data_IF_388565773714
#
_entry.id   IF_388565773714
#
_cell.length_a   1.000
_cell.length_b   1.000
_cell.length_c   1.000
_cell.angle_alpha   90.00
_cell.angle_beta   90.00
_cell.angle_gamma   90.00
#
_symmetry.space_group_name_H-M   'P 1'
#
loop_
_entity.id
_entity.type
_entity.pdbx_description
1 polymer ?
#
# COMPACT_ATOMS: atom_id res chain seq x y z
N UNK A 1 -24.66 -1.48 81.31
CA UNK A 1 -25.53 -0.94 80.38
C UNK A 1 -23.96 -0.15 79.37
N UNK A 2 -22.57 -0.38 80.02
CA UNK A 2 -21.44 -0.23 79.29
C UNK A 2 -21.21 -1.51 78.10
N UNK A 3 -21.53 -2.72 78.21
CA UNK A 3 -20.95 -3.61 77.81
C UNK A 3 -21.29 -3.77 75.93
N UNK A 4 -22.71 -3.34 76.27
CA UNK A 4 -23.76 -3.46 75.17
C UNK A 4 -23.65 -2.35 74.00
N UNK A 5 -23.03 -1.21 74.47
CA UNK A 5 -22.75 -0.15 73.32
C UNK A 5 -21.67 -0.37 72.91
N UNK A 6 -20.09 -1.38 73.50
CA UNK A 6 -19.30 -1.63 72.54
C UNK A 6 -19.67 -2.70 71.78
N UNK A 7 -20.70 -3.68 71.98
CA UNK A 7 -20.91 -4.61 71.28
C UNK A 7 -21.49 -4.10 69.98
N UNK A 8 -22.51 -3.12 70.17
CA UNK A 8 -23.24 -2.93 68.69
C UNK A 8 -22.31 -1.63 68.14
N UNK A 9 -21.23 -0.64 68.77
CA UNK A 9 -20.34 -0.69 67.93
C UNK A 9 -19.59 -1.41 66.78
N UNK A 10 -18.90 -2.47 67.57
CA UNK A 10 -18.34 -3.40 66.97
C UNK A 10 -19.38 -4.01 65.69
N UNK A 11 -20.88 -4.41 66.03
CA UNK A 11 -21.51 -4.57 64.68
C UNK A 11 -21.85 -3.61 63.58
N UNK A 12 -21.68 -2.55 64.10
CA UNK A 12 -22.12 -1.14 62.99
C UNK A 12 -20.48 -1.23 61.94
N UNK A 13 -19.22 -1.44 62.48
CA UNK A 13 -17.75 -1.08 61.53
C UNK A 13 -18.01 -2.48 61.46
N UNK A 14 -18.66 -3.76 61.34
CA UNK A 14 -18.32 -5.05 60.52
C UNK A 14 -19.17 -4.73 59.27
N UNK A 15 -20.54 -4.64 59.86
CA UNK A 15 -21.29 -4.04 58.26
C UNK A 15 -20.95 -3.08 57.48
N UNK A 16 -20.41 -2.40 57.78
CA UNK A 16 -20.46 -1.45 57.11
C UNK A 16 -19.26 -1.61 56.27
N UNK A 17 -17.94 -2.54 56.98
CA UNK A 17 -16.35 -2.64 56.53
C UNK A 17 -17.21 -3.80 54.93
N UNK A 18 -18.43 -4.57 54.75
CA UNK A 18 -19.05 -5.76 54.12
C UNK A 18 -19.30 -4.64 52.78
N UNK A 19 -19.76 -3.65 53.22
CA UNK A 19 -21.11 -3.24 52.60
C UNK A 19 -20.30 -1.74 51.59
N UNK A 20 -18.99 -1.41 52.51
CA UNK A 20 -18.10 -0.37 51.86
C UNK A 20 -16.80 -1.72 50.48
N UNK A 21 -16.83 -2.84 51.19
CA UNK A 21 -15.67 -3.69 50.19
C UNK A 21 -16.65 -4.14 48.72
N UNK A 22 -18.02 -4.57 48.95
CA UNK A 22 -19.14 -4.71 48.31
C UNK A 22 -19.21 -3.82 47.03
N UNK A 23 -19.14 -2.27 47.65
CA UNK A 23 -18.85 -1.63 46.79
C UNK A 23 -17.56 -1.01 45.91
N UNK A 24 -16.88 -0.78 46.38
CA UNK A 24 -15.60 -1.26 46.16
C UNK A 24 -14.98 -1.84 45.25
N UNK A 25 -15.46 -3.41 45.09
CA UNK A 25 -14.92 -4.86 44.12
C UNK A 25 -16.05 -4.58 43.14
N UNK A 26 -17.49 -3.72 43.34
CA UNK A 26 -17.98 -3.50 41.94
C UNK A 26 -17.79 -2.78 41.12
N UNK A 27 -17.44 -1.47 41.76
CA UNK A 27 -17.09 0.03 40.68
C UNK A 27 -15.45 -0.39 40.05
N UNK A 28 -14.79 -1.14 40.96
CA UNK A 28 -13.55 -1.56 39.93
C UNK A 28 -13.48 -3.08 39.05
N UNK A 29 -14.64 -3.38 38.63
CA UNK A 29 -15.14 -4.55 38.15
C UNK A 29 -15.50 -3.75 36.42
N UNK A 30 -16.32 -2.61 37.36
CA UNK A 30 -16.72 -1.93 35.86
C UNK A 30 -15.98 -0.72 35.74
N UNK A 31 -15.06 -0.49 36.29
CA UNK A 31 -14.13 0.11 35.56
C UNK A 31 -13.01 -0.31 34.68
N UNK A 32 -12.66 -1.24 35.38
CA UNK A 32 -11.83 -2.78 34.32
C UNK A 32 -12.38 -2.98 33.36
N UNK A 33 -13.46 -2.94 33.25
CA UNK A 33 -14.36 -3.53 32.13
C UNK A 33 -14.35 -2.26 31.11
N UNK A 34 -14.67 -1.11 31.54
CA UNK A 34 -14.47 0.07 30.83
C UNK A 34 -13.20 0.39 30.07
N UNK A 35 -12.20 0.21 30.88
CA UNK A 35 -11.05 0.91 30.50
C UNK A 35 -10.47 -0.76 29.51
N UNK A 36 -10.99 -1.76 29.79
CA UNK A 36 -10.41 -2.74 28.57
C UNK A 36 -11.24 -2.58 27.60
N UNK A 37 -12.58 -2.32 27.42
CA UNK A 37 -13.35 -2.05 26.30
C UNK A 37 -12.70 -0.75 25.18
N UNK A 38 -12.37 0.04 26.10
CA UNK A 38 -11.58 0.95 25.81
C UNK A 38 -10.35 1.40 25.14
N UNK A 39 -9.77 0.09 25.45
CA UNK A 39 -8.35 -0.27 25.58
C UNK A 39 -8.89 -0.50 23.77
N UNK A 40 -9.80 -1.66 23.67
CA UNK A 40 -9.62 -2.67 22.64
C UNK A 40 -10.33 -1.71 21.37
N UNK A 41 -11.28 -0.68 21.95
CA UNK A 41 -11.95 0.48 20.64
C UNK A 41 -10.43 1.28 19.98
N UNK A 42 -9.51 1.60 21.42
CA UNK A 42 -8.76 2.30 20.58
C UNK A 42 -7.65 1.63 19.75
N UNK A 43 -7.02 0.29 20.40
CA UNK A 43 -6.41 -0.51 19.49
C UNK A 43 -7.02 -0.58 17.94
N UNK A 44 -8.17 -1.28 18.21
CA UNK A 44 -9.01 -1.28 16.86
C UNK A 44 -8.65 -0.08 15.92
N UNK A 45 -9.13 1.31 16.73
CA UNK A 45 -8.98 2.15 15.51
C UNK A 45 -7.36 2.66 15.05
N UNK A 46 -6.95 2.54 16.10
CA UNK A 46 -5.26 2.40 15.13
C UNK A 46 -4.64 1.43 14.38
N UNK A 47 -5.54 0.40 14.24
CA UNK A 47 -5.13 -0.40 13.51
C UNK A 47 -5.38 -0.16 11.83
N UNK A 48 -7.03 -0.09 11.96
CA UNK A 48 -7.79 0.75 11.09
C UNK A 48 -7.09 1.84 10.42
N UNK A 49 -6.72 3.01 11.11
CA UNK A 49 -5.81 4.15 10.85
C UNK A 49 -4.49 3.41 10.03
N UNK A 50 -3.79 2.60 10.40
CA UNK A 50 -2.46 2.36 9.88
C UNK A 50 -2.35 1.53 9.02
N UNK A 51 -3.81 0.51 8.64
CA UNK A 51 -3.89 -0.21 7.06
C UNK A 51 -4.73 1.01 6.45
N UNK A 52 -5.44 2.12 6.01
CA UNK A 52 -5.73 3.42 5.63
C UNK A 52 -4.66 4.21 5.35
N UNK A 53 -3.44 4.22 6.08
CA UNK A 53 -2.38 5.65 5.72
C UNK A 53 -1.56 4.95 4.83
N UNK A 54 -1.31 3.13 5.69
CA UNK A 54 -0.14 2.74 4.18
C UNK A 54 -0.39 2.42 3.06
N UNK A 55 -1.68 1.85 2.98
CA UNK A 55 -2.21 1.73 1.88
C UNK A 55 -2.54 3.27 0.88
N UNK A 56 -3.13 4.17 1.38
CA UNK A 56 -2.71 5.37 0.70
C UNK A 56 -1.58 6.14 -0.08
N UNK A 57 -0.81 5.69 1.21
CA UNK A 57 0.90 6.17 0.34
C UNK A 57 1.45 4.91 -0.39
N UNK A 58 1.51 3.89 -0.33
CA UNK A 58 1.92 3.06 -1.64
C UNK A 58 0.99 2.97 -2.48
N UNK A 59 -0.08 3.11 -2.82
CA UNK A 59 -0.97 3.57 -3.78
C UNK A 59 -0.33 4.76 -4.37
N UNK A 60 -0.48 5.98 -3.59
CA UNK A 60 0.27 7.18 -4.70
C UNK A 60 1.79 6.83 -5.51
N UNK A 61 2.48 6.48 -4.29
CA UNK A 61 4.12 6.17 -4.63
C UNK A 61 3.75 5.14 -5.85
N UNK A 62 3.22 4.07 -6.19
CA UNK A 62 2.99 2.99 -7.34
C UNK A 62 2.43 4.07 -8.61
N UNK A 63 1.48 4.47 -8.29
CA UNK A 63 0.66 5.91 -9.64
C UNK A 63 1.87 6.40 -10.30
N UNK A 64 2.47 7.41 -9.32
CA UNK A 64 3.93 7.57 -9.77
C UNK A 64 5.23 7.58 -10.45
N UNK A 65 4.72 6.06 -10.18
CA UNK A 65 5.87 5.01 -10.83
C UNK A 65 5.51 4.95 -12.18
N UNK A 66 4.01 4.37 -12.49
CA UNK A 66 3.12 4.12 -12.96
C UNK A 66 3.31 5.00 -14.23
N UNK A 67 3.27 6.23 -14.09
CA UNK A 67 3.25 7.38 -14.52
C UNK A 67 4.70 7.82 -15.42
N UNK A 68 5.39 7.96 -14.28
CA UNK A 68 7.16 7.55 -14.71
C UNK A 68 7.37 6.55 -15.53
N UNK A 69 6.93 5.10 -15.48
CA UNK A 69 7.14 4.11 -16.56
C UNK A 69 6.66 4.47 -18.01
N UNK A 70 4.99 4.82 -17.76
CA UNK A 70 4.33 5.43 -19.27
C UNK A 70 5.29 6.25 -20.14
N UNK A 71 5.99 7.10 -19.61
CA UNK A 71 6.64 8.26 -19.82
C UNK A 71 7.74 7.67 -20.54
N UNK A 72 8.73 7.01 -20.07
CA UNK A 72 9.57 6.32 -20.40
C UNK A 72 9.50 5.39 -21.53
N UNK A 73 8.22 4.68 -21.61
CA UNK A 73 7.89 3.52 -22.87
C UNK A 73 7.67 3.96 -24.18
N UNK A 74 6.68 5.52 -23.77
CA UNK A 74 6.42 6.58 -24.82
C UNK A 74 7.77 6.68 -25.49
N UNK A 75 8.87 7.14 -24.49
CA UNK A 75 10.35 7.77 -24.94
C UNK A 75 10.87 6.56 -26.18
N UNK A 76 11.10 5.29 -25.64
CA UNK A 76 11.47 4.03 -26.33
C UNK A 76 11.00 3.98 -27.35
N UNK A 77 9.53 4.08 -27.76
CA UNK A 77 8.83 4.07 -28.63
C UNK A 77 9.21 4.78 -30.03
N UNK A 78 9.10 6.07 -29.53
CA UNK A 78 9.50 7.32 -30.33
C UNK A 78 11.18 7.37 -30.86
N UNK A 79 11.84 6.27 -29.65
CA UNK A 79 13.08 5.96 -30.56
C UNK A 79 13.14 4.81 -31.47
N UNK A 80 12.61 4.13 -31.20
CA UNK A 80 12.24 2.77 -31.99
C UNK A 80 11.94 3.17 -33.21
N UNK A 81 10.60 3.70 -33.50
CA UNK A 81 10.27 4.26 -34.64
C UNK A 81 11.43 5.16 -35.28
N UNK A 82 11.87 6.00 -34.93
CA UNK A 82 13.18 6.85 -35.84
C UNK A 82 14.51 6.04 -36.34
N UNK A 83 14.45 4.70 -34.77
CA UNK A 83 15.62 3.88 -35.65
C UNK A 83 15.09 3.23 -36.93
N UNK A 84 13.95 2.59 -37.16
CA UNK A 84 13.69 2.29 -37.86
C UNK A 84 13.18 2.83 -39.35
N UNK A 85 12.82 4.16 -39.02
CA UNK A 85 12.80 5.09 -40.35
C UNK A 85 14.35 5.01 -41.00
N UNK A 86 15.44 5.61 -39.97
CA UNK A 86 16.53 5.85 -40.57
C UNK A 86 17.31 4.19 -41.00
N UNK A 87 17.15 2.98 -40.48
CA UNK A 87 17.20 1.91 -40.87
C UNK A 87 16.56 2.22 -42.37
N UNK A 88 15.57 1.53 -42.92
CA UNK A 88 14.59 1.96 -43.90
C UNK A 88 15.56 2.46 -44.50
N UNK A 89 15.91 4.49 -44.60
CA UNK A 89 16.76 5.14 -45.73
C UNK A 89 17.47 4.69 -46.16
N UNK A 90 18.50 4.19 -45.02
CA UNK A 90 19.58 3.63 -45.03
C UNK A 90 19.91 2.35 -45.81
N UNK A 91 18.72 1.21 -45.69
CA UNK A 91 18.50 0.42 -46.63
C UNK A 91 18.51 0.58 -48.24
N UNK A 92 17.83 1.79 -48.10
CA UNK A 92 17.20 2.56 -49.58
C UNK A 92 18.24 2.61 -50.60
N UNK A 93 19.69 4.12 -49.64
CA UNK A 93 20.77 4.34 -49.95
C UNK A 93 21.97 2.61 -50.52
N UNK A 94 21.57 1.67 -49.24
CA UNK A 94 22.72 0.58 -49.88
C UNK A 94 22.19 0.45 -51.02
N UNK A 95 21.20 0.30 -51.71
CA UNK A 95 20.83 0.06 -53.24
C UNK A 95 21.28 0.17 -54.32
N UNK A 96 21.89 1.95 -53.74
CA UNK A 96 22.26 2.82 -55.36
C UNK A 96 23.80 3.43 -54.82
N UNK A 97 24.66 2.93 -53.35
CA UNK A 97 25.61 2.94 -52.94
C UNK A 97 26.67 2.31 -53.75
N UNK A 98 27.98 2.61 -54.55
CA UNK A 98 29.00 2.01 -54.58
C UNK A 98 29.49 1.13 -53.33
N UNK A 99 29.82 1.83 -52.46
CA UNK A 99 30.37 1.47 -50.86
C UNK A 99 29.56 0.82 -49.90
N UNK A 100 29.26 0.01 -50.39
CA UNK A 100 27.90 -1.29 -49.87
C UNK A 100 28.13 -1.37 -47.99
N UNK A 101 29.56 -1.72 -48.18
CA UNK A 101 30.14 -2.19 -46.39
C UNK A 101 30.12 -1.32 -45.66
N UNK A 102 30.08 0.27 -46.20
CA UNK A 102 29.71 1.25 -44.57
C UNK A 102 28.83 1.34 -44.50
N UNK A 103 27.70 1.16 -45.39
CA UNK A 103 26.41 1.71 -45.36
C UNK A 103 25.69 0.44 -44.77
N UNK A 104 26.40 -1.13 -44.91
CA UNK A 104 25.60 -1.91 -43.94
C UNK A 104 25.90 -2.10 -42.77
N UNK A 105 27.24 -1.85 -42.21
CA UNK A 105 27.97 -1.42 -40.79
C UNK A 105 26.92 -0.75 -40.24
N UNK A 106 26.55 0.76 -40.45
CA UNK A 106 25.73 1.39 -40.16
C UNK A 106 23.96 0.78 -39.66
N UNK A 107 23.86 -0.42 -40.82
CA UNK A 107 22.51 -0.82 -40.76
C UNK A 107 22.78 -1.89 -39.75
N UNK A 108 23.39 -2.22 -39.60
CA UNK A 108 24.11 -3.84 -38.60
C UNK A 108 23.85 -2.96 -37.19
N UNK A 109 24.34 -1.65 -36.70
CA UNK A 109 24.95 -1.27 -35.84
C UNK A 109 23.43 -0.24 -35.07
N UNK A 110 22.65 0.05 -36.37
CA UNK A 110 21.14 0.79 -35.75
C UNK A 110 20.15 -0.39 -35.66
N UNK A 111 20.28 -1.97 -36.15
CA UNK A 111 19.89 -2.77 -35.80
C UNK A 111 20.01 -3.48 -34.15
N UNK A 112 21.48 -3.56 -34.30
CA UNK A 112 21.96 -3.79 -32.56
C UNK A 112 20.70 -3.11 -31.32
N UNK A 113 20.95 -1.82 -31.95
CA UNK A 113 20.56 -0.56 -30.96
C UNK A 113 18.91 -0.61 -31.03
N UNK A 114 18.47 -1.11 -32.26
CA UNK A 114 16.67 -1.50 -31.89
C UNK A 114 16.77 -2.41 -31.71
N UNK A 115 17.31 -3.94 -31.11
CA UNK A 115 17.10 -4.73 -30.57
C UNK A 115 17.34 -4.71 -29.13
N UNK A 116 18.14 -3.65 -28.41
CA UNK A 116 18.15 -3.17 -27.14
C UNK A 116 16.93 -2.58 -27.07
N UNK A 117 16.29 -1.52 -27.52
CA UNK A 117 15.83 -1.00 -27.10
C UNK A 117 13.87 -1.72 -27.23
N UNK A 118 14.10 -2.41 -27.95
CA UNK A 118 13.09 -3.09 -27.93
C UNK A 118 12.58 -4.19 -26.42
N UNK A 119 14.12 -4.72 -26.10
CA UNK A 119 14.23 -5.62 -24.80
C UNK A 119 13.78 -4.35 -23.41
N UNK A 120 14.35 -3.08 -23.43
CA UNK A 120 13.99 -2.45 -22.96
C UNK A 120 12.43 -1.69 -22.35
N UNK A 121 12.03 -1.85 -23.85
CA UNK A 121 10.42 -1.46 -24.22
C UNK A 121 9.48 -2.88 -23.17
N UNK A 122 9.70 -4.09 -23.15
CA UNK A 122 9.67 -4.86 -22.60
C UNK A 122 9.75 -4.74 -21.43
N UNK A 123 10.61 -4.88 -20.98
CA UNK A 123 11.44 -4.77 -19.57
C UNK A 123 10.05 -3.72 -19.07
N UNK A 124 9.92 -2.30 -19.14
CA UNK A 124 9.55 -1.06 -18.77
C UNK A 124 7.99 -1.67 -19.10
N UNK A 125 7.48 -2.48 -20.02
CA UNK A 125 5.89 -2.79 -19.92
C UNK A 125 5.58 -3.51 -18.95
N UNK A 126 6.76 -4.82 -18.40
CA UNK A 126 6.46 -5.73 -17.82
C UNK A 126 6.29 -5.07 -16.42
N UNK A 127 6.97 -3.78 -15.74
CA UNK A 127 7.26 -3.29 -15.00
C UNK A 127 5.77 -2.07 -14.57
N UNK A 128 5.40 -1.74 -15.31
CA UNK A 128 4.01 -0.88 -15.78
C UNK A 128 2.86 -1.85 -15.39
N UNK A 129 2.85 -3.28 -16.07
CA UNK A 129 2.06 -4.33 -15.64
C UNK A 129 1.75 -4.67 -14.37
N UNK A 130 3.24 -5.04 -13.87
CA UNK A 130 2.97 -5.53 -12.55
C UNK A 130 2.52 -4.17 -11.24
N UNK A 131 3.23 -2.71 -11.73
CA UNK A 131 2.30 -1.30 -11.01
C UNK A 131 0.60 -1.00 -11.16
N UNK A 132 0.15 -1.30 -12.09
CA UNK A 132 -1.16 -1.69 -12.62
C UNK A 132 -1.92 -2.69 -11.69
N UNK A 133 -1.51 -3.99 -11.45
CA UNK A 133 -1.57 -4.95 -10.80
C UNK A 133 -1.83 -4.77 -9.29
N UNK A 134 -0.64 -4.56 -8.94
CA UNK A 134 -0.52 -3.54 -7.18
C UNK A 134 -1.62 -2.95 -6.51
N UNK A 135 -1.68 -1.59 -7.97
CA UNK A 135 -3.07 -0.53 -7.57
C UNK A 135 -4.12 -1.07 -7.60
N UNK A 136 -4.57 -2.38 -8.55
CA UNK A 136 -5.80 -2.56 -8.61
C UNK A 136 -6.35 -3.88 -7.08
N UNK A 137 -5.12 -4.38 -7.11
CA UNK A 137 -5.29 -5.40 -5.74
C UNK A 137 -5.60 -4.54 -4.73
N UNK A 138 -4.76 -3.37 -4.22
CA UNK A 138 -4.47 -1.90 -3.10
C UNK A 138 -6.33 -1.44 -3.26
N UNK A 139 -6.51 -1.11 -4.62
CA UNK A 139 -8.15 -0.48 -4.62
C UNK A 139 -9.13 -1.30 -4.30
N UNK A 140 -9.04 -2.61 -4.49
CA UNK A 140 -9.81 -3.86 -4.50
C UNK A 140 -10.36 -4.15 -2.82
N UNK A 141 -8.84 -4.02 -2.24
CA UNK A 141 -8.78 -4.24 -0.87
C UNK A 141 -9.48 -3.36 -0.02
N UNK A 142 -9.34 -2.22 -0.72
CA UNK A 142 -10.07 -0.87 0.10
C UNK A 142 -11.26 -0.88 0.15
N UNK A 143 -12.33 -1.14 -0.90
CA UNK A 143 -13.41 -1.01 -1.23
C UNK A 143 -14.14 -2.13 -0.66
N UNK A 144 -13.50 -4.16 -0.15
CA UNK A 144 -14.18 -4.28 0.27
C UNK A 144 -14.03 -4.15 2.18
N UNK A 145 -13.00 -3.39 2.43
CA UNK A 145 -12.84 -3.10 4.12
C UNK A 145 -14.02 -2.12 3.58
N UNK A 146 -14.45 -1.40 2.97
CA UNK A 146 -15.80 0.15 3.20
C UNK A 146 -16.96 -1.30 3.03
N UNK A 147 -16.96 -1.89 2.61
CA UNK A 147 -18.77 -2.72 2.64
C UNK A 147 -19.09 -3.41 3.78
N UNK A 148 -17.97 -3.94 4.80
CA UNK A 148 -18.26 -4.49 5.93
C UNK A 148 -18.45 -3.40 7.28
N UNK A 149 -18.61 -2.16 7.29
CA UNK A 149 -18.66 -1.21 7.97
C UNK A 149 -20.16 -0.75 7.65
N UNK A 150 -21.46 -1.05 6.48
CA UNK A 150 -22.34 -0.89 6.48
C UNK A 150 -23.27 -1.55 6.87
N UNK A 151 -23.04 -3.12 7.09
CA UNK A 151 -23.67 -3.94 7.79
C UNK A 151 -24.23 -4.10 8.84
N UNK A 152 -23.70 -3.76 9.84
CA UNK A 152 -23.79 -3.59 11.39
C UNK A 152 -25.04 -2.75 12.19
#
# INVERSE_FOLDING_TARGET
MKDLKFILIGLMLLISAQIFSQNTMQMMRQSSMMHNQQRRMNEQQRFTHSLLTNNGSMTVSNEKQLKSGNRQLRKIEGKVEKLETEISADKIKLEKAENKEIIQEKIDEKQAKLDVLQNEKQTVQKRIDWLEFQIAVTKKMSENAGDTSKQK
#
